data_IF_870685914812
#
_entry.id   IF_870685914812
#
_cell.length_a   1.000
_cell.length_b   1.000
_cell.length_c   1.000
_cell.angle_alpha   90.00
_cell.angle_beta   90.00
_cell.angle_gamma   90.00
#
_symmetry.space_group_name_H-M   'P 1'
#
loop_
_entity.id
_entity.type
_entity.pdbx_description
1 polymer ?
#
# COMPACT_ATOMS: atom_id res chain seq x y z
N UNK A 1 -9.88 -29.91 -23.40
CA UNK A 1 -8.78 -28.99 -22.87
C UNK A 1 -8.76 -28.29 -21.75
N UNK A 2 -7.65 -28.90 -20.81
CA UNK A 2 -7.58 -28.62 -19.75
C UNK A 2 -7.99 -27.26 -19.05
N UNK A 3 -8.85 -26.76 -18.22
CA UNK A 3 -8.34 -25.15 -17.38
C UNK A 3 -6.85 -25.05 -17.36
N UNK A 4 -6.57 -23.59 -17.70
CA UNK A 4 -4.98 -22.80 -17.69
C UNK A 4 -5.46 -22.44 -15.80
N UNK A 5 -4.17 -22.57 -15.49
CA UNK A 5 -4.27 -22.35 -14.18
C UNK A 5 -4.06 -20.70 -13.98
N UNK A 6 -4.07 -20.12 -12.82
CA UNK A 6 -3.61 -18.35 -13.24
C UNK A 6 -1.98 -18.22 -13.33
N UNK A 7 -1.25 -19.04 -12.47
CA UNK A 7 0.14 -18.74 -12.53
C UNK A 7 0.33 -19.23 -13.72
N UNK A 8 -0.03 -20.15 -14.48
CA UNK A 8 0.09 -20.47 -16.05
C UNK A 8 0.24 -19.28 -17.16
N UNK A 9 -1.51 -18.78 -17.03
CA UNK A 9 -1.50 -17.48 -17.56
C UNK A 9 -0.84 -16.58 -17.42
N UNK A 10 -0.39 -16.24 -16.32
CA UNK A 10 0.70 -15.16 -16.23
C UNK A 10 2.33 -15.79 -16.54
N UNK A 11 2.32 -16.79 -16.62
CA UNK A 11 3.49 -16.80 -17.43
C UNK A 11 3.26 -16.71 -18.93
N UNK A 12 2.70 -17.08 -19.34
CA UNK A 12 2.48 -17.01 -20.65
C UNK A 12 1.81 -15.69 -21.24
N UNK A 13 0.87 -15.16 -20.44
CA UNK A 13 0.61 -13.31 -20.60
C UNK A 13 1.89 -12.65 -20.28
N UNK A 14 2.79 -12.50 -19.93
CA UNK A 14 4.59 -12.18 -19.32
C UNK A 14 4.88 -12.36 -20.60
N UNK A 15 5.00 -13.58 -21.38
CA UNK A 15 5.87 -13.54 -22.66
C UNK A 15 5.91 -13.18 -23.50
N UNK A 16 3.81 -12.99 -23.70
CA UNK A 16 3.25 -12.29 -24.92
C UNK A 16 3.35 -10.50 -24.78
N UNK A 17 3.48 -10.35 -23.33
CA UNK A 17 3.20 -8.66 -23.42
C UNK A 17 5.05 -7.83 -23.55
N UNK A 18 5.80 -8.58 -22.64
CA UNK A 18 6.93 -8.42 -22.45
C UNK A 18 8.03 -8.96 -23.72
N UNK A 19 8.11 -10.09 -23.99
CA UNK A 19 8.95 -10.75 -25.05
C UNK A 19 9.72 -11.65 -23.47
N UNK A 20 9.87 -11.20 -22.24
CA UNK A 20 10.71 -11.81 -21.68
C UNK A 20 9.87 -13.39 -21.15
N UNK A 21 11.00 -14.30 -21.30
CA UNK A 21 10.96 -16.02 -20.52
C UNK A 21 11.11 -15.95 -19.31
N UNK A 22 10.10 -16.07 -18.27
CA UNK A 22 10.53 -16.34 -16.68
C UNK A 22 10.66 -17.87 -16.37
N UNK A 23 10.94 -17.75 -15.00
CA UNK A 23 10.60 -18.58 -14.19
C UNK A 23 9.82 -19.09 -13.07
N UNK A 24 8.61 -18.84 -12.37
CA UNK A 24 7.63 -18.79 -11.36
C UNK A 24 8.91 -19.11 -10.02
N UNK A 25 9.03 -17.85 -9.02
CA UNK A 25 9.54 -18.14 -7.98
C UNK A 25 8.55 -19.01 -6.34
N UNK A 26 9.18 -19.72 -5.52
CA UNK A 26 7.86 -20.19 -4.64
C UNK A 26 8.18 -19.53 -3.57
N UNK A 27 7.44 -18.38 -3.07
CA UNK A 27 8.09 -17.48 -1.94
C UNK A 27 6.79 -18.13 -0.72
N UNK A 28 7.29 -17.71 0.47
CA UNK A 28 7.22 -17.81 2.04
C UNK A 28 5.78 -16.18 1.87
N UNK A 29 4.62 -16.16 1.27
CA UNK A 29 3.65 -15.40 1.79
C UNK A 29 3.06 -15.82 2.06
N UNK A 30 3.01 -15.01 3.52
CA UNK A 30 1.28 -15.52 4.21
C UNK A 30 0.10 -15.06 3.15
N UNK A 31 -0.67 -15.59 2.74
CA UNK A 31 -1.95 -15.06 1.73
C UNK A 31 -2.85 -14.28 2.41
N UNK A 32 -1.99 -13.48 3.08
CA UNK A 32 -2.80 -12.00 3.73
C UNK A 32 -3.28 -11.51 2.16
N UNK A 33 -4.62 -11.35 2.34
CA UNK A 33 -5.08 -10.40 1.73
C UNK A 33 -4.61 -9.15 1.86
N UNK A 34 -4.19 -8.94 0.78
CA UNK A 34 -4.32 -7.49 0.78
C UNK A 34 -5.30 -6.17 0.93
N UNK A 35 -4.97 -5.22 1.89
CA UNK A 35 -6.06 -4.84 2.68
C UNK A 35 -6.87 -5.22 3.11
N UNK A 36 -7.39 -5.59 3.96
CA UNK A 36 -9.49 -6.08 3.82
C UNK A 36 -10.22 -4.17 4.44
N UNK A 37 -11.21 -4.51 4.11
CA UNK A 37 -11.98 -2.81 4.38
C UNK A 37 -11.63 -1.83 5.38
N UNK A 38 -11.27 -2.41 6.68
CA UNK A 38 -10.42 -1.44 7.18
C UNK A 38 -8.88 -0.41 7.10
N UNK A 39 -8.28 -0.74 5.90
CA UNK A 39 -7.36 0.34 5.75
C UNK A 39 -7.66 1.39 4.79
N UNK A 40 -9.35 1.12 4.12
CA UNK A 40 -9.16 2.19 4.18
C UNK A 40 -10.12 3.74 4.93
N UNK A 41 -11.07 2.31 5.96
CA UNK A 41 -11.73 3.09 7.27
C UNK A 41 -10.67 3.63 7.91
N UNK A 42 -9.16 3.69 8.30
CA UNK A 42 -8.31 3.89 9.15
C UNK A 42 -8.05 5.30 8.38
N UNK A 43 -7.84 5.53 7.21
CA UNK A 43 -7.41 6.06 6.66
C UNK A 43 -8.33 7.61 6.33
N UNK A 44 -9.09 6.73 6.43
CA UNK A 44 -10.89 8.29 6.92
C UNK A 44 -10.62 8.41 7.93
N UNK A 45 -10.76 7.57 9.31
CA UNK A 45 -10.47 7.54 10.89
C UNK A 45 -9.26 8.68 11.12
N UNK A 46 -8.24 8.48 10.51
CA UNK A 46 -7.05 9.34 10.41
C UNK A 46 -7.74 10.66 10.12
N UNK A 47 -8.28 10.94 8.56
CA UNK A 47 -8.38 12.08 8.48
C UNK A 47 -9.39 12.51 9.48
N UNK A 48 -10.33 12.10 9.72
CA UNK A 48 -11.54 12.68 10.72
C UNK A 48 -11.15 13.07 11.64
N UNK A 49 -10.19 12.22 12.38
CA UNK A 49 -9.13 12.82 13.54
C UNK A 49 -8.17 14.10 13.39
N UNK A 50 -8.06 14.34 12.38
CA UNK A 50 -6.89 15.10 11.54
C UNK A 50 -7.84 16.56 11.62
N UNK A 51 -9.14 16.46 11.36
CA UNK A 51 -10.31 17.70 10.90
C UNK A 51 -10.42 17.74 12.55
N UNK A 52 -11.10 16.70 13.40
CA UNK A 52 -11.49 16.93 14.49
C UNK A 52 -10.30 17.83 15.53
N UNK A 53 -8.94 17.43 15.19
CA UNK A 53 -8.14 18.16 15.96
C UNK A 53 -7.60 19.33 15.70
N UNK A 54 -7.53 20.12 13.75
CA UNK A 54 -7.48 21.02 13.30
C UNK A 54 -9.24 22.13 14.09
N UNK A 55 -9.77 21.26 14.08
CA UNK A 55 -11.00 21.79 14.48
C UNK A 55 -11.13 22.50 15.92
N UNK A 56 -11.11 21.22 17.18
CA UNK A 56 -10.43 21.85 18.26
C UNK A 56 -9.56 22.50 18.57
N UNK A 57 -8.27 22.67 17.68
CA UNK A 57 -7.20 23.93 17.77
C UNK A 57 -7.97 25.01 17.22
N UNK A 58 -8.81 25.25 16.06
CA UNK A 58 -9.48 26.20 15.73
C UNK A 58 -9.89 26.65 16.77
N UNK A 59 -11.17 25.95 17.43
CA UNK A 59 -12.17 26.76 18.40
C UNK A 59 -11.16 27.19 19.68
N UNK A 60 -9.83 26.39 19.78
CA UNK A 60 -9.03 26.54 21.18
C UNK A 60 -8.54 27.84 20.51
N UNK A 61 -8.24 28.39 19.36
CA UNK A 61 -7.59 29.41 19.10
C UNK A 61 -7.91 30.70 18.86
N UNK A 62 -10.15 30.41 18.69
CA UNK A 62 -10.84 31.31 18.70
C UNK A 62 -11.06 31.94 20.08
N UNK A 63 -11.05 30.71 20.72
CA UNK A 63 -10.97 30.81 22.14
C UNK A 63 -10.46 31.77 23.44
N UNK A 64 -9.45 31.47 22.52
CA UNK A 64 -7.78 32.27 23.38
C UNK A 64 -7.85 33.65 22.64
N UNK A 65 -8.58 33.76 21.27
CA UNK A 65 -8.38 34.91 20.73
C UNK A 65 -9.69 35.96 21.28
N UNK A 66 -10.53 35.00 22.04
CA UNK A 66 -11.32 35.84 22.38
C UNK A 66 -11.40 36.04 24.01
N UNK A 67 -10.59 35.09 24.56
CA UNK A 67 -10.35 35.28 25.89
C UNK A 67 -9.12 36.16 25.60
N UNK A 68 -8.03 36.57 24.87
CA UNK A 68 -7.42 37.73 24.43
C UNK A 68 -8.01 38.78 24.30
N UNK A 69 -8.61 38.85 23.72
CA UNK A 69 -10.07 40.59 23.48
C UNK A 69 -10.46 40.46 24.57
N UNK A 70 -11.06 39.72 25.58
CA UNK A 70 -11.64 39.83 26.85
C UNK A 70 -10.27 40.26 28.14
N UNK A 71 -9.53 39.37 27.68
CA UNK A 71 -8.00 39.67 28.68
C UNK A 71 -7.50 41.33 28.50
N UNK A 72 -7.79 41.58 27.32
CA UNK A 72 -7.25 42.81 26.57
C UNK A 72 -8.02 44.03 27.18
N UNK A 73 -9.63 43.38 27.00
CA UNK A 73 -10.85 44.39 27.77
C UNK A 73 -10.92 44.54 29.12
N UNK A 74 -10.23 43.33 29.68
CA UNK A 74 -10.49 42.92 31.22
C UNK A 74 -8.93 43.53 31.77
N UNK A 75 -7.66 44.11 31.27
CA UNK A 75 -6.61 44.53 31.63
C UNK A 75 -6.66 45.77 31.25
N UNK A 76 -7.74 46.39 30.33
CA UNK A 76 -8.53 47.75 30.59
C UNK A 76 -9.45 47.76 31.65
N UNK A 77 -10.11 46.63 32.03
CA UNK A 77 -11.36 46.88 33.62
C UNK A 77 -10.39 46.47 34.69
N UNK A 78 -9.61 46.01 34.82
CA UNK A 78 -8.84 44.79 36.08
C UNK A 78 -7.08 44.69 35.99
N UNK A 79 -6.31 45.41 35.72
CA UNK A 79 -5.29 45.47 37.01
C UNK A 79 -5.38 43.96 38.22
N UNK A 80 -5.22 43.06 38.37
CA UNK A 80 -5.29 41.86 39.03
C UNK A 80 -6.34 40.51 38.65
N UNK A 81 -5.80 39.17 38.71
CA UNK A 81 -5.01 38.32 38.98
C UNK A 81 -5.20 37.00 38.96
N UNK A 82 -4.44 36.35 37.78
CA UNK A 82 -4.28 34.78 38.11
C UNK A 82 -5.40 33.70 38.33
N UNK A 83 -5.38 32.18 37.33
CA UNK A 83 -4.81 30.92 37.35
C UNK A 83 -4.81 29.42 38.10
N UNK A 84 -5.00 28.42 37.84
CA UNK A 84 -4.33 27.26 36.84
C UNK A 84 -4.97 26.09 37.15
N UNK A 85 -5.65 25.23 36.33
CA UNK A 85 -4.60 24.25 35.39
C UNK A 85 -4.74 23.25 36.29
N UNK A 86 -4.95 21.65 35.44
CA UNK A 86 -4.16 20.87 35.48
C UNK A 86 -4.69 19.05 34.30
N UNK A 87 -3.25 18.67 34.07
CA UNK A 87 -3.92 17.78 33.01
C UNK A 87 -3.77 16.15 32.72
N UNK A 88 -3.69 15.36 32.14
CA UNK A 88 -4.00 13.79 31.69
C UNK A 88 -2.62 13.07 31.87
N UNK A 89 -3.20 11.42 31.33
CA UNK A 89 -2.41 10.63 30.90
C UNK A 89 -3.73 9.37 30.74
N UNK A 90 -2.94 8.57 29.27
CA UNK A 90 -3.40 7.29 28.37
C UNK A 90 -2.65 6.01 29.11
N UNK A 91 -3.02 4.82 28.26
CA UNK A 91 -2.33 3.60 28.13
C UNK A 91 -2.60 3.18 27.38
N UNK A 92 -1.41 2.33 26.40
CA UNK A 92 -1.84 1.28 25.61
C UNK A 92 -1.73 -0.17 25.74
N UNK A 93 -2.36 -1.01 25.11
CA UNK A 93 -1.75 -2.43 25.34
C UNK A 93 -1.66 -3.22 23.37
N UNK A 94 -0.98 -4.24 22.76
CA UNK A 94 -1.00 -5.02 21.86
C UNK A 94 -1.28 -6.15 22.04
N UNK A 95 -2.18 -6.56 21.03
CA UNK A 95 -2.65 -8.00 21.08
C UNK A 95 -1.79 -9.54 19.96
N UNK A 96 -2.58 -10.39 20.20
CA UNK A 96 -1.55 -11.78 19.13
C UNK A 96 -1.75 -11.72 17.84
N UNK A 97 -1.18 -12.18 16.95
CA UNK A 97 -0.83 -12.56 15.41
C UNK A 97 -1.36 -13.71 15.51
N UNK A 98 -2.41 -14.19 14.33
CA UNK A 98 -2.49 -15.31 14.31
C UNK A 98 -2.17 -15.96 12.98
N UNK A 99 -1.70 -17.61 12.84
CA UNK A 99 -1.23 -18.41 11.84
C UNK A 99 -1.86 -18.35 10.25
N UNK A 100 -1.79 -18.33 9.60
CA UNK A 100 -2.20 -18.60 8.36
C UNK A 100 -1.80 -20.43 7.72
N UNK A 101 -2.76 -19.90 6.59
CA UNK A 101 -2.77 -21.92 6.21
C UNK A 101 -1.41 -21.89 5.23
N UNK A 102 -0.93 -21.02 4.71
CA UNK A 102 0.26 -20.89 3.89
C UNK A 102 1.77 -20.76 4.51
N UNK A 103 1.46 -20.16 5.87
CA UNK A 103 2.91 -19.29 6.63
C UNK A 103 3.85 -20.47 7.12
N UNK A 104 5.28 -19.83 6.57
CA UNK A 104 6.44 -20.40 6.85
C UNK A 104 6.42 -21.51 5.49
N UNK A 105 5.42 -22.10 4.68
CA UNK A 105 5.87 -23.20 3.12
C UNK A 105 6.38 -21.97 2.36
N UNK A 106 6.81 -22.43 1.03
CA UNK A 106 7.06 -22.00 0.10
C UNK A 106 6.66 -22.46 -0.59
N UNK A 107 5.64 -21.32 -1.76
CA UNK A 107 4.54 -22.32 -2.92
C UNK A 107 4.38 -21.11 -3.69
N UNK A 108 4.07 -21.26 -4.74
CA UNK A 108 4.03 -20.29 -6.08
C UNK A 108 2.40 -19.70 -6.16
N UNK A 109 1.84 -19.82 -5.29
CA UNK A 109 0.67 -18.88 -5.17
C UNK A 109 1.26 -17.33 -5.49
N UNK A 110 -0.15 -16.57 -5.69
CA UNK A 110 -0.13 -15.14 -6.28
C UNK A 110 0.15 -14.33 -4.81
N UNK A 111 1.52 -13.89 -5.25
CA UNK A 111 2.37 -13.01 -3.90
C UNK A 111 1.04 -11.29 -3.58
N UNK A 112 0.04 -11.26 -4.35
CA UNK A 112 -1.07 -9.87 -4.19
C UNK A 112 -1.80 -10.59 -5.31
N UNK A 113 -3.48 -9.76 -4.85
CA UNK A 113 -4.58 -9.63 -5.13
C UNK A 113 -5.10 -8.10 -5.38
N UNK A 114 -4.91 -7.32 -6.44
CA UNK A 114 -5.58 -5.70 -6.84
C UNK A 114 -6.76 -6.40 -7.48
N UNK A 115 -7.88 -5.35 -7.76
CA UNK A 115 -9.05 -5.26 -7.64
C UNK A 115 -9.10 -3.59 -8.43
N UNK A 116 -9.88 -3.54 -9.25
CA UNK A 116 -10.60 -2.38 -9.59
C UNK A 116 -11.63 -2.18 -10.15
N UNK A 117 -12.73 -1.60 -9.72
CA UNK A 117 -14.57 -1.37 -10.00
C UNK A 117 -13.81 -0.07 -11.08
N UNK A 118 -14.46 -0.78 -12.47
CA UNK A 118 -14.77 0.73 -13.20
C UNK A 118 -15.84 1.44 -13.04
N UNK A 119 -15.90 2.84 -12.29
CA UNK A 119 -16.98 3.22 -12.13
C UNK A 119 -17.83 3.68 -13.07
N UNK A 120 -17.63 3.73 -14.28
CA UNK A 120 -18.31 3.86 -15.61
C UNK A 120 -19.02 2.57 -16.06
N UNK A 121 -18.69 1.35 -16.02
CA UNK A 121 -19.66 0.12 -16.71
C UNK A 121 -19.56 -0.28 -15.17
N UNK A 122 -19.59 -0.56 -13.86
CA UNK A 122 -18.85 -1.29 -13.37
C UNK A 122 -18.52 -3.00 -13.23
N UNK A 123 -17.71 -2.65 -14.10
CA UNK A 123 -16.80 -3.76 -14.57
C UNK A 123 -15.77 -3.88 -13.80
N UNK A 124 -15.58 -4.89 -13.25
CA UNK A 124 -14.78 -5.43 -11.84
C UNK A 124 -13.32 -6.33 -12.58
N UNK A 125 -11.88 -5.51 -12.26
CA UNK A 125 -10.78 -6.09 -12.88
C UNK A 125 -10.33 -6.57 -11.67
N UNK A 126 -9.49 -7.46 -11.66
CA UNK A 126 -9.05 -8.16 -10.87
C UNK A 126 -7.41 -8.60 -11.32
N UNK A 127 -6.01 -8.12 -10.74
CA UNK A 127 -4.46 -8.64 -11.16
C UNK A 127 -4.07 -9.65 -9.65
N UNK A 128 -3.55 -10.53 -10.30
CA UNK A 128 -2.64 -11.54 -9.46
C UNK A 128 -1.18 -11.66 -9.98
N UNK A 129 -0.64 -11.31 -8.53
CA UNK A 129 0.93 -11.45 -8.84
C UNK A 129 1.54 -12.02 -8.72
N UNK A 130 2.87 -12.56 -9.64
CA UNK A 130 3.57 -14.04 -8.94
C UNK A 130 4.66 -13.31 -9.20
N UNK A 131 5.91 -13.98 -8.38
CA UNK A 131 7.48 -13.66 -7.90
C UNK A 131 7.72 -14.66 -9.29
N UNK A 132 8.73 -14.08 -10.15
CA UNK A 132 9.48 -14.97 -11.29
C UNK A 132 10.97 -14.38 -11.37
N UNK A 133 11.76 -15.43 -11.79
CA UNK A 133 13.40 -15.11 -12.15
C UNK A 133 13.46 -15.37 -13.78
N UNK A 134 13.61 -13.81 -14.18
CA UNK A 134 14.38 -14.31 -15.56
C UNK A 134 15.66 -13.14 -15.74
N UNK A 135 16.60 -14.08 -17.08
CA UNK A 135 17.82 -13.76 -17.36
C UNK A 135 17.97 -11.97 -18.11
N UNK A 136 18.51 -11.60 -17.22
CA UNK A 136 18.74 -10.23 -17.63
C UNK A 136 19.56 -9.90 -18.75
N UNK A 137 20.36 -10.75 -19.62
CA UNK A 137 21.03 -11.14 -20.60
C UNK A 137 20.48 -11.80 -21.75
N UNK A 138 19.43 -12.09 -21.48
CA UNK A 138 18.55 -11.90 -22.85
C UNK A 138 17.66 -11.25 -23.01
N UNK A 139 17.85 -11.65 -25.25
CA UNK A 139 17.23 -10.52 -25.46
C UNK A 139 15.38 -10.62 -25.44
N UNK A 140 14.65 -9.82 -24.77
CA UNK A 140 13.20 -10.09 -25.30
C UNK A 140 12.72 -10.26 -26.94
N UNK A 141 11.55 -11.41 -26.84
CA UNK A 141 11.16 -11.70 -28.21
C UNK A 141 10.71 -10.49 -28.60
N UNK A 142 10.30 -10.43 -30.01
CA UNK A 142 9.59 -9.38 -30.51
C UNK A 142 8.08 -9.48 -30.20
N UNK A 143 7.73 -8.39 -29.78
CA UNK A 143 6.47 -8.13 -28.89
C UNK A 143 5.26 -8.41 -30.48
N UNK A 144 4.07 -8.86 -30.61
CA UNK A 144 3.28 -8.71 -31.53
C UNK A 144 2.18 -8.75 -31.04
N UNK A 145 1.24 -7.84 -32.33
CA UNK A 145 0.04 -7.26 -31.78
C UNK A 145 -0.70 -6.09 -31.34
N UNK A 146 -1.68 -5.93 -30.49
CA UNK A 146 -2.12 -4.75 -30.02
C UNK A 146 -1.23 -3.95 -29.18
N UNK A 147 -0.96 -4.87 -28.57
CA UNK A 147 0.23 -4.40 -27.25
C UNK A 147 1.82 -3.86 -27.39
N UNK A 148 2.01 -4.23 -28.57
CA UNK A 148 3.46 -4.10 -29.28
C UNK A 148 3.65 -2.55 -29.20
N UNK A 149 4.94 -2.08 -27.77
CA UNK A 149 4.95 -0.90 -27.90
C UNK A 149 4.58 0.07 -27.06
N UNK A 150 3.41 -0.80 -26.20
CA UNK A 150 2.61 0.10 -24.78
C UNK A 150 3.63 0.04 -23.92
N UNK A 151 5.16 -1.06 -23.93
CA UNK A 151 5.50 -1.00 -22.39
C UNK A 151 7.08 -1.04 -22.79
N UNK A 152 8.13 -0.62 -22.32
CA UNK A 152 9.68 -0.59 -21.97
C UNK A 152 9.96 -1.43 -21.04
N UNK A 153 10.72 -2.35 -21.20
CA UNK A 153 11.32 -3.30 -20.18
C UNK A 153 12.34 -2.75 -19.66
N UNK A 154 12.17 -2.63 -18.45
CA UNK A 154 13.58 -1.79 -17.91
C UNK A 154 13.93 -2.92 -16.56
N UNK A 155 15.60 -3.79 -17.07
CA UNK A 155 16.08 -4.20 -15.97
C UNK A 155 17.29 -3.43 -14.88
N UNK A 156 15.88 -2.84 -13.40
CA UNK A 156 16.99 -1.73 -12.72
C UNK A 156 16.63 -2.66 -11.55
N UNK A 157 17.95 -1.62 -10.20
CA UNK A 157 17.93 -2.04 -8.95
C UNK A 157 16.68 -2.24 -8.00
N UNK A 158 16.54 -3.32 -7.45
CA UNK A 158 14.92 -4.11 -6.64
C UNK A 158 14.78 -2.99 -5.41
N UNK A 159 15.49 -2.14 -5.34
CA UNK A 159 15.19 -0.89 -4.19
C UNK A 159 14.49 0.62 -4.97
N UNK A 160 15.17 0.04 -6.39
CA UNK A 160 14.35 1.08 -7.69
C UNK A 160 13.42 1.04 -7.91
N UNK A 161 12.79 -0.16 -8.51
CA UNK A 161 11.85 -0.27 -8.95
C UNK A 161 10.39 -0.24 -8.81
N UNK A 162 10.16 -0.15 -7.43
CA UNK A 162 9.03 0.40 -7.15
C UNK A 162 8.48 1.85 -7.37
N UNK A 163 9.59 2.79 -7.33
CA UNK A 163 8.92 4.35 -7.68
C UNK A 163 9.20 4.26 -9.27
N UNK A 164 9.63 3.56 -9.85
CA UNK A 164 10.14 3.54 -11.64
C UNK A 164 8.16 3.24 -12.12
N UNK A 165 7.02 2.58 -11.38
CA UNK A 165 6.21 2.39 -12.05
C UNK A 165 5.11 3.70 -11.88
N UNK A 166 3.88 3.29 -12.73
CA UNK A 166 3.31 4.67 -13.15
C UNK A 166 2.03 4.59 -11.91
N UNK A 167 1.88 3.36 -11.37
CA UNK A 167 0.43 3.47 -10.12
C UNK A 167 0.98 3.02 -9.10
N UNK A 168 1.19 3.93 -8.15
CA UNK A 168 1.67 3.86 -6.63
C UNK A 168 1.07 2.51 -6.52
N UNK A 169 0.05 1.52 -6.41
CA UNK A 169 -0.66 0.02 -5.86
C UNK A 169 0.48 -0.88 -6.51
N UNK A 170 1.16 -0.77 -7.95
CA UNK A 170 1.64 -1.62 -8.68
C UNK A 170 3.44 -1.69 -7.97
N UNK A 171 3.84 -0.32 -7.41
CA UNK A 171 4.87 0.12 -6.70
C UNK A 171 4.78 -0.64 -5.05
N UNK A 172 3.51 -0.79 -4.27
CA UNK A 172 3.34 -1.55 -2.73
C UNK A 172 3.12 -2.91 -3.32
N UNK A 173 2.86 -3.92 -4.35
CA UNK A 173 2.83 -4.97 -4.61
C UNK A 173 4.29 -5.37 -4.90
N UNK A 174 4.81 -4.45 -5.34
CA UNK A 174 6.57 -5.25 -5.73
C UNK A 174 7.68 -4.86 -4.06
N UNK A 175 7.32 -3.94 -3.50
CA UNK A 175 7.77 -3.53 -2.40
C UNK A 175 7.28 -4.87 -1.07
N UNK A 176 6.09 -5.52 -1.42
CA UNK A 176 5.67 -6.63 -0.38
C UNK A 176 6.43 -7.86 -1.37
N UNK A 177 6.08 -8.07 -2.64
CA UNK A 177 6.67 -9.04 -3.10
C UNK A 177 8.34 -9.13 -2.74
N UNK A 178 9.12 -7.68 -2.75
CA UNK A 178 10.58 -8.26 -2.17
C UNK A 178 10.81 -8.65 -1.50
N UNK A 179 9.97 -7.70 0.21
CA UNK A 179 10.07 -8.16 1.31
C UNK A 179 9.96 -9.71 1.70
N UNK A 180 8.81 -10.49 0.58
CA UNK A 180 8.53 -11.67 0.86
C UNK A 180 9.30 -12.88 0.21
N UNK A 181 10.15 -12.18 -0.82
CA UNK A 181 11.22 -13.46 -1.04
C UNK A 181 12.70 -12.75 -0.43
N UNK A 182 12.69 -11.47 0.54
CA UNK A 182 13.98 -11.86 1.23
C UNK A 182 13.40 -12.76 2.59
N UNK A 183 12.44 -12.72 2.74
CA UNK A 183 12.00 -13.34 3.81
C UNK A 183 11.98 -14.54 3.72
N UNK A 184 11.57 -15.31 2.40
CA UNK A 184 11.97 -16.34 1.87
C UNK A 184 12.96 -17.19 1.90
N UNK A 185 14.25 -16.42 1.28
CA UNK A 185 15.80 -16.53 1.69
C UNK A 185 16.33 -16.47 0.60
N UNK A 186 15.43 -15.38 -0.70
CA UNK A 186 15.88 -14.98 -2.31
C UNK A 186 17.17 -13.97 -1.51
N UNK A 187 18.24 -14.18 -2.37
CA UNK A 187 19.49 -13.26 -2.28
C UNK A 187 19.36 -12.02 -3.40
N UNK A 188 18.27 -10.31 -3.40
CA UNK A 188 17.83 -9.80 -4.04
C UNK A 188 17.86 -8.78 -3.35
#
# INVERSE_FOLDING_TARGET
MGEESLLACAVRETLEETGVRVTPLAVRCGTRATPGEGALEGQQQQQEQQQEQQQQQQELQEMHEAQHMQAMQAMQRRARGAHVDLQAVESDAEGPVRQGLTEGVDHYEAVACCHWADAATGALKMVFYYAASADESALPEPLMGEDAGLFENVWCKVDEAAAQLAFPTDGMVVNKAVADMRRTGYDI
#
